data_IF_787258479283
#
_entry.id   IF_787258479283
#
_cell.length_a   1.000
_cell.length_b   1.000
_cell.length_c   1.000
_cell.angle_alpha   90.00
_cell.angle_beta   90.00
_cell.angle_gamma   90.00
#
_symmetry.space_group_name_H-M   'P 1'
#
loop_
_entity.id
_entity.type
_entity.pdbx_description
1 polymer ?
#
# COMPACT_ATOMS: atom_id res chain seq x y z
N UNK A 1 54.41 -15.65 -26.01
CA UNK A 1 53.94 -14.79 -24.65
C UNK A 1 53.62 -13.83 -24.98
N UNK A 2 53.44 -12.97 -26.67
CA UNK A 2 52.39 -11.89 -26.55
C UNK A 2 51.24 -11.89 -27.00
N UNK A 3 51.13 -13.34 -27.63
CA UNK A 3 49.71 -14.02 -28.12
C UNK A 3 49.06 -14.12 -26.65
N UNK A 4 49.36 -14.93 -26.01
CA UNK A 4 48.85 -15.74 -24.35
C UNK A 4 48.14 -13.93 -23.81
N UNK A 5 49.12 -13.24 -23.54
CA UNK A 5 49.30 -11.77 -23.14
C UNK A 5 47.62 -11.16 -23.63
N UNK A 6 47.75 -11.14 -24.55
CA UNK A 6 46.15 -10.78 -25.28
C UNK A 6 45.15 -11.15 -25.28
N UNK A 7 45.42 -12.32 -25.16
CA UNK A 7 44.35 -13.07 -24.85
C UNK A 7 43.90 -12.90 -23.45
N UNK A 8 44.40 -12.90 -22.96
CA UNK A 8 44.47 -12.78 -20.89
C UNK A 8 43.43 -11.22 -21.24
N UNK A 9 44.14 -10.45 -21.74
CA UNK A 9 43.64 -9.09 -21.71
C UNK A 9 42.44 -8.91 -22.56
N UNK A 10 41.80 -9.49 -23.16
CA UNK A 10 40.50 -9.35 -23.56
C UNK A 10 39.98 -10.25 -23.03
N UNK A 11 39.98 -11.25 -22.31
CA UNK A 11 39.03 -11.92 -21.62
C UNK A 11 38.87 -11.25 -20.29
N UNK A 12 39.89 -10.46 -19.11
CA UNK A 12 39.41 -9.81 -17.98
C UNK A 12 38.55 -8.23 -18.68
N UNK A 13 38.92 -7.98 -19.83
CA UNK A 13 38.13 -6.54 -20.49
C UNK A 13 36.58 -7.26 -20.95
N UNK A 14 36.21 -8.48 -21.35
CA UNK A 14 35.15 -8.53 -21.12
C UNK A 14 34.59 -9.22 -20.22
N UNK A 15 35.03 -9.77 -18.91
CA UNK A 15 34.69 -9.98 -17.86
C UNK A 15 34.22 -8.49 -16.86
N UNK A 16 35.01 -7.16 -17.26
CA UNK A 16 34.76 -6.16 -16.49
C UNK A 16 33.59 -5.84 -17.12
N UNK A 17 33.55 -5.86 -18.58
CA UNK A 17 32.31 -5.21 -19.19
C UNK A 17 31.12 -5.89 -18.92
N UNK A 18 30.91 -7.55 -18.63
CA UNK A 18 30.16 -8.31 -18.34
C UNK A 18 29.77 -7.77 -16.43
N UNK A 19 30.49 -7.61 -16.01
CA UNK A 19 30.06 -6.92 -14.61
C UNK A 19 29.42 -5.55 -14.61
N UNK A 20 29.76 -4.71 -15.23
CA UNK A 20 29.18 -3.23 -15.57
C UNK A 20 28.10 -3.27 -15.53
N UNK A 21 27.59 -4.43 -16.64
CA UNK A 21 26.32 -4.69 -17.48
C UNK A 21 25.03 -5.02 -16.07
N UNK A 22 25.78 -6.04 -15.33
CA UNK A 22 25.16 -6.65 -14.42
C UNK A 22 24.79 -5.62 -13.48
N UNK A 23 25.37 -4.48 -13.21
CA UNK A 23 24.18 -3.68 -12.78
C UNK A 23 23.30 -2.41 -13.32
N UNK A 24 23.08 -2.68 -14.24
CA UNK A 24 21.97 -2.20 -14.98
C UNK A 24 20.67 -2.76 -14.29
N UNK A 25 19.29 -1.85 -13.91
CA UNK A 25 18.14 -2.54 -13.86
C UNK A 25 17.16 -0.86 -14.23
N UNK A 26 15.94 -1.59 -14.45
CA UNK A 26 15.34 -0.93 -14.85
C UNK A 26 13.69 -0.40 -14.65
N UNK A 27 13.40 0.78 -13.77
CA UNK A 27 12.37 0.80 -12.63
C UNK A 27 11.33 1.65 -13.47
N UNK A 28 9.85 0.69 -13.53
CA UNK A 28 8.76 1.42 -14.37
C UNK A 28 8.64 2.08 -13.63
N UNK A 29 7.43 3.50 -14.34
CA UNK A 29 6.57 4.45 -13.48
C UNK A 29 5.80 4.18 -12.49
N UNK A 30 5.06 3.31 -12.34
CA UNK A 30 4.37 2.23 -11.68
C UNK A 30 4.83 1.49 -10.16
N UNK A 31 6.23 1.61 -10.58
CA UNK A 31 7.03 1.14 -9.31
C UNK A 31 8.23 2.12 -8.97
N UNK A 32 8.23 1.57 -7.19
CA UNK A 32 8.94 2.72 -6.49
C UNK A 32 10.19 1.30 -6.54
N UNK A 33 11.32 2.06 -6.32
CA UNK A 33 12.36 0.69 -5.81
C UNK A 33 13.13 1.23 -4.43
N UNK A 34 13.43 -0.24 -3.66
CA UNK A 34 14.29 0.09 -2.45
C UNK A 34 15.71 -0.48 -2.86
N UNK A 35 16.65 0.20 -3.04
CA UNK A 35 17.97 -0.45 -2.96
C UNK A 35 18.31 -0.97 -1.47
N UNK A 36 18.59 -1.96 -1.22
CA UNK A 36 19.19 -2.70 0.22
C UNK A 36 20.93 -3.24 -0.14
N UNK A 37 22.35 -2.87 0.58
CA UNK A 37 23.03 -3.47 1.23
C UNK A 37 22.76 -4.30 2.03
N UNK A 38 23.33 -5.48 2.38
CA UNK A 38 23.32 -6.43 3.04
C UNK A 38 22.08 -6.61 4.23
N UNK A 39 20.89 -6.23 3.79
CA UNK A 39 19.45 -6.26 4.05
C UNK A 39 19.36 -4.72 4.75
N UNK A 40 19.99 -3.68 4.79
CA UNK A 40 20.40 -2.36 4.91
C UNK A 40 19.70 -1.50 4.13
N UNK A 41 18.88 -0.34 4.11
CA UNK A 41 18.56 0.40 3.48
C UNK A 41 19.34 1.12 3.14
N UNK A 42 19.76 1.51 1.58
CA UNK A 42 20.70 2.32 1.19
C UNK A 42 20.02 3.53 0.59
N UNK A 43 19.02 3.21 -0.48
CA UNK A 43 18.20 4.37 -1.34
C UNK A 43 17.29 3.52 -1.99
N UNK A 44 16.33 4.69 -2.18
CA UNK A 44 14.72 4.86 -2.86
C UNK A 44 14.92 5.16 -3.94
N UNK A 45 14.55 4.98 -4.97
CA UNK A 45 14.52 5.11 -6.64
C UNK A 45 12.87 5.42 -7.35
N UNK A 46 12.53 6.38 -7.30
CA UNK A 46 11.00 6.84 -8.27
C UNK A 46 10.11 6.79 -6.78
N UNK A 47 10.32 7.53 -5.69
CA UNK A 47 9.23 7.52 -4.48
C UNK A 47 8.11 8.53 -4.86
N UNK A 48 6.88 7.84 -4.40
CA UNK A 48 5.73 8.44 -4.57
C UNK A 48 5.77 9.85 -4.02
N UNK A 49 5.12 11.07 -4.78
CA UNK A 49 5.38 12.55 -4.52
C UNK A 49 6.80 13.32 -4.89
N UNK A 50 7.84 12.31 -4.81
CA UNK A 50 8.82 12.71 -5.49
C UNK A 50 9.02 12.87 -6.83
N UNK A 51 9.96 13.47 -7.56
CA UNK A 51 10.23 13.81 -9.31
C UNK A 51 10.23 12.23 -9.62
N UNK A 52 9.46 11.94 -10.88
CA UNK A 52 9.99 11.11 -11.36
C UNK A 52 11.42 10.28 -11.62
N UNK A 53 11.65 10.01 -11.66
CA UNK A 53 13.00 9.48 -11.73
C UNK A 53 13.02 7.60 -12.62
N UNK A 54 11.69 7.56 -13.21
CA UNK A 54 11.79 6.41 -13.73
C UNK A 54 12.57 5.90 -15.08
N UNK A 55 13.17 4.59 -15.08
CA UNK A 55 13.97 4.69 -16.37
C UNK A 55 14.97 3.61 -16.22
N UNK A 56 16.06 3.88 -16.77
CA UNK A 56 17.20 2.48 -16.76
C UNK A 56 18.36 3.48 -15.20
N UNK A 57 18.60 2.66 -14.16
CA UNK A 57 19.45 2.92 -13.06
C UNK A 57 20.92 1.94 -13.36
N UNK A 58 21.69 2.23 -12.03
CA UNK A 58 23.05 1.45 -12.46
C UNK A 58 22.97 1.22 -10.40
N UNK A 59 23.02 0.07 -10.21
CA UNK A 59 23.63 -0.20 -8.85
C UNK A 59 24.90 -1.47 -9.09
N UNK A 60 25.91 -0.67 -7.37
CA UNK A 60 26.78 -1.61 -7.40
C UNK A 60 26.44 -3.15 -7.33
N UNK A 61 26.84 -3.87 -9.01
CA UNK A 61 26.67 -5.53 -8.71
C UNK A 61 27.38 -6.47 -7.83
N UNK A 62 26.14 -7.39 -7.26
CA UNK A 62 26.58 -8.43 -6.32
C UNK A 62 26.81 -7.53 -4.93
N UNK A 63 26.70 -6.46 -4.53
CA UNK A 63 26.63 -6.12 -3.35
C UNK A 63 24.98 -5.53 -3.14
N UNK A 64 24.67 -4.65 -3.73
CA UNK A 64 22.99 -4.04 -3.71
C UNK A 64 22.44 -4.91 -4.18
N UNK A 65 20.97 -4.92 -3.69
CA UNK A 65 20.08 -5.47 -4.10
C UNK A 65 18.82 -4.62 -4.35
N UNK A 66 17.92 -4.48 -5.68
CA UNK A 66 17.10 -3.99 -6.28
C UNK A 66 15.61 -4.58 -5.46
N UNK A 67 14.61 -3.87 -4.73
CA UNK A 67 13.53 -4.34 -4.83
C UNK A 67 12.52 -3.76 -5.27
N UNK A 68 11.69 -4.02 -5.82
CA UNK A 68 10.58 -3.09 -6.42
C UNK A 68 9.15 -3.48 -5.27
N UNK A 69 7.89 -2.66 -5.36
CA UNK A 69 7.30 -2.15 -4.83
C UNK A 69 6.56 -1.26 -5.74
N UNK A 70 5.05 -1.54 -5.51
CA UNK A 70 3.92 -0.90 -6.53
C UNK A 70 3.59 1.25 -5.65
N UNK A 71 3.53 1.49 -6.73
CA UNK A 71 3.37 2.76 -6.56
C UNK A 71 2.14 3.44 -7.03
N UNK A 72 1.10 2.03 -6.86
CA UNK A 72 -0.05 2.20 -7.66
C UNK A 72 -1.10 2.22 -6.21
N UNK A 73 -2.25 2.55 -6.44
CA UNK A 73 -3.54 2.58 -5.65
C UNK A 73 -3.47 0.95 -5.29
N UNK A 74 -3.75 0.03 -3.97
CA UNK A 74 -3.40 -1.26 -3.86
C UNK A 74 -5.12 -1.12 -3.26
N UNK A 75 -5.61 -2.35 -3.13
CA UNK A 75 -6.92 -2.74 -2.51
C UNK A 75 -6.76 -3.12 -1.38
N UNK A 76 -7.40 -3.14 -0.42
CA UNK A 76 -7.64 -4.03 0.39
C UNK A 76 -9.34 -4.51 1.03
N UNK A 77 -9.36 -5.70 1.31
CA UNK A 77 -10.66 -6.08 1.33
C UNK A 77 -10.89 -6.96 2.66
N UNK A 78 -11.87 -6.15 3.01
CA UNK A 78 -12.08 -6.68 5.11
C UNK A 78 -12.35 -8.06 5.32
N UNK A 79 -12.60 -8.42 6.14
CA UNK A 79 -13.42 -10.08 6.40
C UNK A 79 -14.99 -9.47 6.49
N UNK A 80 -15.80 -9.41 5.87
CA UNK A 80 -17.23 -9.12 5.94
C UNK A 80 -17.98 -9.85 7.21
N UNK A 81 -18.52 -9.18 7.84
CA UNK A 81 -19.16 -9.94 9.96
C UNK A 81 -20.40 -9.13 9.77
N UNK A 82 -21.12 -9.68 10.72
CA UNK A 82 -22.06 -9.26 11.62
C UNK A 82 -22.00 -8.44 12.68
N UNK A 83 -22.79 -7.00 12.94
CA UNK A 83 -22.07 -6.03 13.84
C UNK A 83 -23.17 -5.88 14.56
N UNK A 84 -23.51 -4.98 15.53
CA UNK A 84 -24.62 -4.44 16.01
C UNK A 84 -24.57 -3.19 16.11
N UNK A 85 -25.62 -2.19 15.87
CA UNK A 85 -25.72 -1.06 15.44
C UNK A 85 -26.66 -0.41 16.79
N UNK A 86 -26.42 0.90 17.47
CA UNK A 86 -26.39 1.65 18.41
C UNK A 86 -27.81 1.06 18.85
N UNK A 87 -29.07 1.11 17.96
CA UNK A 87 -29.92 1.09 17.66
C UNK A 87 -30.85 -0.57 17.78
N UNK A 88 -29.31 -1.31 18.21
CA UNK A 88 -29.21 -3.08 18.59
C UNK A 88 -29.92 -3.61 17.56
N UNK A 89 -29.52 -3.39 16.31
CA UNK A 89 -30.01 -4.11 15.17
C UNK A 89 -28.77 -4.44 14.68
N UNK A 90 -29.17 -5.83 14.33
CA UNK A 90 -27.69 -6.98 13.96
C UNK A 90 -27.75 -6.50 12.06
N UNK A 91 -26.56 -6.36 12.09
CA UNK A 91 -26.45 -5.61 10.31
C UNK A 91 -24.82 -6.67 9.70
N UNK A 92 -25.22 -6.54 8.21
CA UNK A 92 -23.78 -7.77 8.07
C UNK A 92 -22.95 -6.34 7.33
N UNK A 93 -22.16 -6.40 7.37
CA UNK A 93 -21.04 -5.27 7.13
C UNK A 93 -20.06 -5.70 6.56
N UNK A 94 -19.26 -5.04 5.32
CA UNK A 94 -18.42 -5.15 4.41
C UNK A 94 -17.66 -4.14 4.05
N UNK A 95 -16.59 -4.34 4.21
CA UNK A 95 -15.67 -3.40 4.14
C UNK A 95 -13.86 -3.40 3.54
N UNK A 96 -14.09 -2.50 2.66
CA UNK A 96 -13.07 -2.19 1.74
C UNK A 96 -12.04 -0.84 1.41
N UNK A 97 -11.28 -0.71 1.53
CA UNK A 97 -9.99 0.30 1.47
C UNK A 97 -9.26 0.57 0.26
N UNK A 98 -8.86 1.52 -0.57
CA UNK A 98 -7.67 1.57 -1.13
C UNK A 98 -6.89 2.39 -0.06
N UNK A 99 -5.48 2.36 -0.49
CA UNK A 99 -4.72 2.46 0.05
C UNK A 99 -3.21 2.57 -1.05
N UNK A 100 -2.15 3.52 -0.32
CA UNK A 100 -0.85 3.07 -1.33
C UNK A 100 0.49 3.52 -0.36
N UNK A 101 1.63 3.15 -0.87
CA UNK A 101 2.51 3.41 -0.39
C UNK A 101 2.97 4.98 -0.37
N UNK A 102 3.00 5.60 0.86
CA UNK A 102 3.25 7.17 0.74
C UNK A 102 4.84 7.50 0.80
N UNK A 103 5.36 6.74 1.64
CA UNK A 103 7.07 6.89 2.10
C UNK A 103 7.16 5.75 1.94
N UNK A 104 7.77 5.00 0.94
CA UNK A 104 8.81 3.65 0.93
C UNK A 104 9.48 3.37 1.63
N UNK A 105 10.31 4.36 2.74
CA UNK A 105 11.65 4.16 3.21
C UNK A 105 10.87 3.49 4.52
N UNK A 106 9.67 4.52 5.37
CA UNK A 106 9.02 3.91 6.21
C UNK A 106 7.73 2.76 6.35
N UNK A 107 8.10 2.81 5.22
CA UNK A 107 7.17 1.26 4.97
C UNK A 107 8.13 -0.29 4.90
N UNK A 108 9.57 -0.03 4.03
CA UNK A 108 10.01 -1.04 4.13
C UNK A 108 10.77 -1.34 5.36
N UNK A 109 10.85 -0.31 6.57
CA UNK A 109 11.72 -1.04 7.45
C UNK A 109 10.57 -1.01 8.74
N UNK A 110 9.59 -0.67 8.86
CA UNK A 110 8.33 -1.26 9.60
C UNK A 110 7.33 -2.33 9.53
N UNK A 111 7.00 -1.84 8.10
CA UNK A 111 6.21 -3.45 7.40
C UNK A 111 6.84 -4.30 6.92
N UNK A 112 7.42 -4.21 5.46
CA UNK A 112 8.44 -4.98 4.88
C UNK A 112 7.95 -5.28 3.52
N UNK A 113 6.47 -6.29 3.77
CA UNK A 113 5.90 -7.24 2.95
C UNK A 113 4.25 -6.30 2.54
N UNK A 114 3.84 -6.67 1.74
CA UNK A 114 2.20 -6.54 1.48
C UNK A 114 1.66 -7.11 2.71
N UNK A 115 1.96 -8.45 2.60
CA UNK A 115 0.90 -9.07 3.24
C UNK A 115 1.27 -8.39 4.93
N UNK A 116 2.34 -8.04 5.58
CA UNK A 116 2.22 -7.14 6.61
C UNK A 116 1.54 -6.33 6.75
N UNK A 117 1.39 -5.66 5.91
CA UNK A 117 0.11 -4.13 5.61
C UNK A 117 -0.66 -4.47 5.47
N UNK A 118 -1.46 -5.86 4.83
CA UNK A 118 -2.72 -6.54 5.02
C UNK A 118 -3.01 -6.65 6.41
N UNK A 119 -2.37 -7.42 6.81
CA UNK A 119 -2.38 -7.36 8.39
C UNK A 119 -2.70 -6.53 8.92
N UNK A 120 -1.98 -5.06 9.09
CA UNK A 120 -2.09 -3.95 9.99
C UNK A 120 -3.11 -3.34 9.86
N UNK A 121 -3.61 -3.27 8.48
CA UNK A 121 -4.71 -2.84 8.07
C UNK A 121 -5.94 -3.07 8.87
N UNK A 122 -6.07 -4.53 8.66
CA UNK A 122 -7.12 -5.73 9.10
C UNK A 122 -7.07 -5.12 10.87
N UNK A 123 -6.11 -5.26 11.38
CA UNK A 123 -6.26 -4.67 12.82
C UNK A 123 -6.56 -3.35 13.20
N UNK A 124 -6.36 -2.11 12.28
CA UNK A 124 -6.98 -0.93 12.80
C UNK A 124 -8.04 -0.57 12.19
N UNK A 125 -8.36 -1.73 10.80
CA UNK A 125 -9.48 -1.11 10.37
C UNK A 125 -10.88 -1.28 10.85
N UNK A 126 -10.52 -3.23 10.73
CA UNK A 126 -11.51 -3.81 11.57
C UNK A 126 -12.28 -3.11 12.58
N UNK A 127 -11.48 -2.97 13.74
CA UNK A 127 -12.12 -2.17 15.28
C UNK A 127 -12.19 -1.08 15.00
N UNK A 128 -12.48 -0.10 13.87
CA UNK A 128 -12.57 1.47 14.01
C UNK A 128 -13.65 1.19 13.26
N UNK A 129 -14.10 -0.04 12.26
CA UNK A 129 -15.06 0.14 11.44
C UNK A 129 -16.94 -0.74 12.81
N UNK A 130 -16.12 -1.41 13.70
CA UNK A 130 -17.20 -1.88 14.40
C UNK A 130 -17.00 -0.87 15.83
N UNK A 131 -16.31 -0.31 16.06
CA UNK A 131 -16.70 1.01 16.72
C UNK A 131 -17.51 2.29 16.30
N UNK A 132 -17.24 2.56 15.03
CA UNK A 132 -18.29 3.15 14.22
C UNK A 132 -19.53 3.07 14.55
N UNK A 133 -19.79 1.74 13.65
CA UNK A 133 -20.86 1.06 13.55
C UNK A 133 -21.93 0.80 15.09
N UNK A 134 -21.44 0.61 15.86
CA UNK A 134 -21.76 0.44 17.42
C UNK A 134 -22.46 1.86 18.12
N UNK A 135 -21.56 2.66 17.81
CA UNK A 135 -21.94 4.55 18.20
C UNK A 135 -23.27 4.89 17.03
N UNK A 136 -23.39 4.10 16.07
CA UNK A 136 -24.15 4.88 14.72
C UNK A 136 -25.59 3.88 14.90
N UNK A 137 -26.60 4.95 14.43
CA UNK A 137 -28.08 3.96 14.28
C UNK A 137 -27.95 3.53 12.77
N UNK A 138 -28.97 2.14 12.84
CA UNK A 138 -29.38 1.93 11.53
C UNK A 138 -29.21 2.89 10.26
N UNK A 139 -30.44 3.90 10.36
CA UNK A 139 -30.35 5.04 9.37
C UNK A 139 -29.48 6.03 9.01
N UNK A 140 -28.36 6.37 10.40
CA UNK A 140 -27.03 6.76 9.39
C UNK A 140 -26.05 5.76 8.60
N UNK A 141 -26.19 4.49 9.31
CA UNK A 141 -25.48 3.52 8.35
C UNK A 141 -25.78 3.38 6.66
N UNK A 142 -27.12 3.50 6.95
CA UNK A 142 -27.83 3.01 5.42
C UNK A 142 -27.64 4.50 4.60
N UNK A 143 -28.39 5.21 5.55
CA UNK A 143 -28.99 6.48 4.60
C UNK A 143 -28.03 7.42 4.54
N UNK A 144 -27.60 8.22 3.08
CA UNK A 144 -27.12 9.35 2.79
C UNK A 144 -28.30 10.81 3.31
N UNK A 145 -29.28 10.59 3.30
CA UNK A 145 -30.15 12.26 3.04
C UNK A 145 -31.34 11.78 4.05
N UNK A 146 -32.24 12.62 4.36
CA UNK A 146 -33.31 12.31 5.02
C UNK A 146 -34.42 12.89 3.76
N UNK A 147 -34.80 11.93 2.65
CA UNK A 147 -35.32 12.06 1.75
C UNK A 147 -36.83 10.91 2.64
N UNK A 148 -37.57 11.74 2.62
CA UNK A 148 -39.16 10.84 3.07
C UNK A 148 -39.39 9.72 2.26
N UNK A 149 -39.39 8.54 2.66
CA UNK A 149 -39.24 7.20 1.65
C UNK A 149 -40.94 6.95 2.26
N UNK A 150 -42.11 7.30 1.31
CA UNK A 150 -43.52 6.70 1.75
C UNK A 150 -43.76 6.84 3.58
N UNK A 151 -45.00 7.09 3.62
CA UNK A 151 -45.93 7.68 4.62
C UNK A 151 -45.89 6.24 6.40
N UNK A 152 -44.63 5.78 5.93
CA UNK A 152 -45.05 4.26 6.74
C UNK A 152 -43.83 3.80 7.78
N UNK A 153 -43.19 4.97 8.29
CA UNK A 153 -42.14 4.50 8.78
C UNK A 153 -41.49 5.58 10.18
N UNK A 154 -41.22 5.25 11.09
CA UNK A 154 -40.41 5.80 12.29
C UNK A 154 -39.34 6.10 12.14
N UNK A 155 -38.78 6.49 10.95
CA UNK A 155 -37.13 6.53 11.46
C UNK A 155 -36.60 7.96 11.47
N UNK A 156 -35.64 7.89 12.44
CA UNK A 156 -35.11 8.90 13.07
C UNK A 156 -34.35 9.38 11.78
N UNK A 157 -34.44 11.11 12.45
CA UNK A 157 -33.88 11.55 11.18
C UNK A 157 -31.89 11.06 11.14
N UNK A 158 -31.50 11.32 9.54
CA UNK A 158 -30.37 11.06 9.65
C UNK A 158 -29.35 12.47 9.67
N UNK A 159 -28.21 12.21 11.08
CA UNK A 159 -27.65 13.18 11.61
C UNK A 159 -26.24 13.60 10.72
N UNK A 160 -25.66 12.37 10.49
CA UNK A 160 -24.45 12.28 9.90
C UNK A 160 -25.05 11.61 8.35
N UNK A 161 -25.22 10.64 8.16
CA UNK A 161 -25.35 9.34 7.05
C UNK A 161 -24.37 8.67 7.26
N UNK A 162 -24.19 8.16 5.84
CA UNK A 162 -23.14 6.99 5.52
C UNK A 162 -21.77 7.28 5.40
N UNK A 163 -21.85 8.55 4.60
CA UNK A 163 -20.67 9.69 4.33
C UNK A 163 -20.31 9.78 6.01
N UNK A 164 -20.72 10.44 6.80
CA UNK A 164 -20.29 11.05 8.04
C UNK A 164 -19.38 9.52 9.24
N UNK A 165 -20.11 8.44 8.92
CA UNK A 165 -19.67 6.94 9.30
C UNK A 165 -18.11 6.36 8.77
N UNK A 166 -18.35 6.72 7.21
CA UNK A 166 -16.94 6.65 6.86
C UNK A 166 -16.10 7.24 7.21
N UNK A 167 -15.98 8.87 7.38
CA UNK A 167 -15.45 9.64 7.59
C UNK A 167 -14.90 9.19 8.89
N UNK A 168 -15.78 8.90 9.97
CA UNK A 168 -15.07 8.75 11.23
C UNK A 168 -13.96 7.24 11.62
N UNK A 169 -14.62 6.62 10.56
CA UNK A 169 -13.90 5.05 10.57
C UNK A 169 -12.57 5.84 9.90
N UNK A 170 -12.27 6.58 8.78
CA UNK A 170 -10.94 6.80 8.44
C UNK A 170 -10.34 7.82 9.10
N UNK A 171 -10.49 8.80 9.76
CA UNK A 171 -10.53 9.33 11.33
C UNK A 171 -9.71 8.29 12.12
N UNK A 172 -9.82 7.52 12.30
CA UNK A 172 -9.94 6.23 13.21
C UNK A 172 -8.67 5.31 13.26
N UNK A 173 -8.56 5.27 11.92
CA UNK A 173 -7.56 4.35 11.34
C UNK A 173 -6.52 5.11 11.01
#
# INVERSE_FOLDING_TARGET
>A
MKKTIAVVTVLVFVLVVGILFSGLYTVHETEQMVITRFSKLVDVVNEYGEKNDAGLHWKTPFLNTAKPFSKQILEWDGQSGQMITADKKYIHVDTFARWRIADLKKYYTVVGTRDEALSRLDDIVDPATRNAVQQASLANIVRSTNRKLSETGDFNDVEMGREGVVNKILAAA
#
